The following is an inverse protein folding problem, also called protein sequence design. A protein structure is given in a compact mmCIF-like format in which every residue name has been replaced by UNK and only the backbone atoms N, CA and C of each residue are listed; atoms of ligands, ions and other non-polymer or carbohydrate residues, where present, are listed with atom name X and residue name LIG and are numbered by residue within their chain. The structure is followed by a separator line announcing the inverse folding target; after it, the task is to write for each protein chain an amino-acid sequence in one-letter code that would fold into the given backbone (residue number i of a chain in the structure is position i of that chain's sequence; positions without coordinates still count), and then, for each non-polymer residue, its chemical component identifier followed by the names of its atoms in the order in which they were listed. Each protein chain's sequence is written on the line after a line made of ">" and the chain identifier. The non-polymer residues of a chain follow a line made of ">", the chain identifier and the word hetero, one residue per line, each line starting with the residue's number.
data_IF_670879591245
#
_entry.id   IF_670879591245
#
_cell.length_a   1.000
_cell.length_b   1.000
_cell.length_c   1.000
_cell.angle_alpha   90.00
_cell.angle_beta   90.00
_cell.angle_gamma   90.00
#
_symmetry.space_group_name_H-M   'P 1'
#
loop_
_entity.id
_entity.type
_entity.pdbx_description
1 polymer ?
#
# COMPACT_ATOMS: atom_id res chain seq x y z
N UNK A 1 41.08 -9.96 2.95
CA UNK A 1 40.42 -8.64 2.43
C UNK A 1 38.87 -9.40 1.96
N UNK A 2 37.39 -9.38 2.80
CA UNK A 2 36.29 -9.91 1.66
C UNK A 2 35.74 -9.02 1.93
N UNK A 3 35.51 -8.75 0.83
CA UNK A 3 34.61 -7.90 0.29
C UNK A 3 32.99 -8.19 0.03
N UNK A 4 31.82 -7.92 1.07
CA UNK A 4 31.09 -7.93 1.18
C UNK A 4 30.32 -6.63 0.42
N UNK A 5 30.34 -6.96 -1.12
CA UNK A 5 29.55 -6.60 -1.91
C UNK A 5 27.93 -6.93 -1.69
N UNK A 6 27.60 -5.08 -0.67
CA UNK A 6 26.12 -5.35 -0.38
C UNK A 6 25.28 -5.58 -1.84
N UNK A 7 24.62 -6.41 -2.43
CA UNK A 7 23.71 -6.43 -3.20
C UNK A 7 23.11 -5.39 -3.30
N UNK A 8 22.78 -4.08 -3.84
CA UNK A 8 21.62 -3.12 -3.96
C UNK A 8 20.75 -3.59 -4.82
N UNK A 9 19.59 -3.74 -3.83
CA UNK A 9 18.62 -4.36 -4.38
C UNK A 9 17.83 -3.46 -5.37
N UNK A 10 17.82 -4.16 -6.69
CA UNK A 10 17.92 -3.32 -8.14
C UNK A 10 15.93 -2.82 -8.11
N UNK A 11 15.26 -3.46 -6.73
CA UNK A 11 13.23 -3.15 -7.26
C UNK A 11 13.45 -2.06 -7.01
N UNK A 12 12.38 -1.19 -7.16
CA UNK A 12 11.73 -0.10 -6.51
C UNK A 12 11.80 0.73 -5.07
N UNK A 13 12.15 1.66 -4.67
CA UNK A 13 12.53 2.23 -3.68
C UNK A 13 10.74 2.68 -3.20
N UNK A 14 10.57 2.00 -2.08
CA UNK A 14 9.37 2.60 -1.44
C UNK A 14 9.61 3.29 -0.39
N UNK A 15 8.81 4.17 0.03
CA UNK A 15 9.12 4.87 0.86
C UNK A 15 7.14 4.96 1.50
N UNK A 16 7.53 4.72 2.58
CA UNK A 16 5.75 4.56 3.45
C UNK A 16 5.28 5.44 4.20
N UNK A 17 4.77 6.71 4.05
CA UNK A 17 3.64 7.46 4.74
C UNK A 17 2.43 6.81 5.65
N UNK A 18 2.20 6.61 6.79
CA UNK A 18 1.19 5.70 7.48
C UNK A 18 0.37 7.30 8.40
N UNK A 19 -1.04 6.98 8.29
CA UNK A 19 -1.72 7.88 8.97
C UNK A 19 -2.85 7.12 10.01
N UNK A 20 -3.22 7.70 11.08
CA UNK A 20 -3.92 7.48 11.92
C UNK A 20 -5.46 6.91 11.13
N UNK A 21 -6.15 7.08 10.50
CA UNK A 21 -7.01 7.08 9.77
C UNK A 21 -6.88 7.34 8.25
N UNK A 22 -7.95 6.79 7.43
CA UNK A 22 -7.78 6.86 6.30
C UNK A 22 -8.82 8.27 5.82
N UNK A 23 -9.56 8.85 6.78
CA UNK A 23 -9.77 10.40 6.30
C UNK A 23 -9.17 10.90 6.20
N UNK A 24 -7.83 11.16 7.24
CA UNK A 24 -6.62 11.74 7.43
C UNK A 24 -5.71 11.33 6.16
N UNK A 25 -5.72 10.64 5.97
CA UNK A 25 -4.70 9.91 4.52
C UNK A 25 -5.44 10.63 3.28
N UNK A 26 -6.88 10.63 2.86
CA UNK A 26 -7.66 11.26 2.03
C UNK A 26 -7.26 13.07 1.90
N UNK A 27 -7.09 13.13 2.99
CA UNK A 27 -7.13 15.06 3.20
C UNK A 27 -5.81 14.95 3.16
N UNK A 28 -4.75 14.15 3.31
CA UNK A 28 -2.97 14.95 2.97
C UNK A 28 -2.90 14.56 1.43
N UNK A 29 -3.77 13.34 1.08
CA UNK A 29 -3.11 13.01 -0.92
C UNK A 29 -4.22 13.89 -1.26
N UNK A 30 -5.20 14.84 -1.48
CA UNK A 30 -6.08 15.82 -1.77
C UNK A 30 -4.75 16.88 -1.72
N UNK A 31 -4.26 17.31 -0.53
CA UNK A 31 -3.60 18.87 -0.50
C UNK A 31 -2.51 18.57 -1.07
N UNK A 32 -1.71 17.22 -1.30
CA UNK A 32 -0.67 17.16 -2.31
C UNK A 32 -0.74 17.41 -3.80
N UNK A 33 -1.94 16.57 -4.46
CA UNK A 33 -2.50 17.12 -5.66
C UNK A 33 -2.71 18.56 -5.71
N UNK A 34 -3.54 18.57 -5.11
CA UNK A 34 -3.27 20.76 -5.15
C UNK A 34 -2.28 21.06 -5.39
N UNK A 35 -1.38 20.94 -4.75
CA UNK A 35 -0.22 21.65 -5.08
C UNK A 35 0.68 20.94 -6.25
N UNK A 36 0.59 19.63 -6.64
CA UNK A 36 0.96 19.16 -7.58
C UNK A 36 0.24 18.47 -8.32
N UNK A 37 -0.26 18.86 -9.25
CA UNK A 37 -1.80 18.20 -10.63
C UNK A 37 -0.83 16.97 -10.76
N UNK A 38 0.45 16.43 -11.05
CA UNK A 38 1.25 16.07 -12.05
C UNK A 38 0.82 14.85 -10.87
N UNK A 39 0.07 14.87 -9.63
CA UNK A 39 0.40 13.38 -8.91
C UNK A 39 -1.18 12.61 -9.41
N UNK A 40 -0.87 11.25 -9.44
CA UNK A 40 -2.05 10.06 -9.56
C UNK A 40 -1.84 9.66 -8.61
N UNK A 41 -3.21 9.19 -8.29
CA UNK A 41 -3.33 8.31 -7.05
C UNK A 41 -3.80 6.68 -7.52
N UNK A 42 -3.06 5.87 -6.70
CA UNK A 42 -3.14 4.62 -7.63
C UNK A 42 -4.12 3.77 -6.19
N UNK A 43 -5.11 2.84 -6.63
CA UNK A 43 -5.45 1.51 -5.59
C UNK A 43 -5.74 0.61 -6.02
N UNK A 44 -5.39 -0.26 -4.73
CA UNK A 44 -5.40 -2.06 -5.38
C UNK A 44 -7.15 -2.09 -5.42
N UNK A 45 -7.90 -1.94 -4.85
CA UNK A 45 -9.07 -2.37 -4.53
C UNK A 45 -10.51 -1.47 -4.67
N UNK A 46 -11.49 -2.29 -5.18
CA UNK A 46 -12.52 -1.45 -5.96
C UNK A 46 -12.97 -0.77 -5.16
N UNK A 47 -13.33 -0.84 -3.39
CA UNK A 47 -13.75 -0.85 -2.12
C UNK A 47 -13.35 0.79 -1.64
N UNK A 48 -11.73 0.73 -1.94
CA UNK A 48 -10.82 1.45 -1.32
C UNK A 48 -11.62 2.83 -2.61
N UNK A 49 -11.18 2.68 -3.59
CA UNK A 49 -11.40 3.60 -4.69
C UNK A 49 -12.52 3.68 -4.53
N UNK A 50 -13.49 3.26 -4.32
CA UNK A 50 -14.73 4.01 -4.45
C UNK A 50 -14.86 4.41 -3.16
N UNK A 51 -14.25 4.40 -1.26
CA UNK A 51 -14.32 5.25 -0.75
C UNK A 51 -13.85 6.87 -0.98
N UNK A 52 -12.42 6.57 -1.41
CA UNK A 52 -11.70 7.59 -2.17
C UNK A 52 -12.18 8.64 -2.77
N UNK A 53 -13.66 8.30 -3.77
CA UNK A 53 -13.91 8.92 -5.14
C UNK A 53 -15.24 9.71 -4.32
N UNK A 54 -15.67 9.07 -3.34
CA UNK A 54 -16.61 9.91 -2.81
C UNK A 54 -16.28 10.96 -1.79
N UNK A 55 -14.79 10.38 -1.34
CA UNK A 55 -14.03 11.61 -0.29
C UNK A 55 -13.52 12.88 -1.09
N UNK A 56 -13.25 12.82 -2.15
CA UNK A 56 -12.89 13.66 -2.98
C UNK A 56 -13.76 14.36 -3.55
N UNK A 57 -14.74 13.73 -4.37
CA UNK A 57 -15.93 14.17 -4.65
C UNK A 57 -16.66 15.42 -3.93
N UNK A 58 -16.86 15.37 -2.57
CA UNK A 58 -17.37 15.92 -1.40
C UNK A 58 -16.10 16.95 -0.90
N UNK A 59 -14.96 17.06 -1.38
CA UNK A 59 -14.13 17.74 -0.59
C UNK A 59 -13.37 18.61 -1.76
N UNK A 60 -13.84 18.49 -3.25
CA UNK A 60 -13.36 19.31 -4.36
C UNK A 60 -13.78 19.06 -5.46
N UNK A 61 -14.31 20.25 -5.89
CA UNK A 61 -15.00 20.36 -7.18
C UNK A 61 -14.13 20.03 -8.57
N UNK A 62 -13.02 20.09 -8.49
CA UNK A 62 -11.89 19.66 -9.47
C UNK A 62 -11.80 18.38 -9.57
N UNK A 63 -11.48 17.60 -11.16
CA UNK A 63 -11.53 16.46 -10.87
C UNK A 63 -10.50 15.61 -10.91
N UNK A 64 -9.90 14.99 -9.25
CA UNK A 64 -9.28 13.89 -9.26
C UNK A 64 -8.75 12.85 -10.08
N UNK A 65 -8.08 12.59 -10.24
CA UNK A 65 -7.24 11.30 -11.22
C UNK A 65 -7.20 10.54 -10.52
N UNK A 66 -7.88 9.46 -9.70
CA UNK A 66 -7.82 7.89 -9.56
C UNK A 66 -8.16 7.08 -10.08
N UNK A 67 -7.18 6.13 -10.13
CA UNK A 67 -6.87 4.58 -10.90
C UNK A 67 -7.31 3.28 -10.06
N UNK A 68 -7.45 2.75 -10.63
CA UNK A 68 -7.38 1.39 -9.99
C UNK A 68 -5.55 0.17 -10.75
N UNK A 69 -5.16 -0.33 -9.89
CA UNK A 69 -3.63 -0.47 -10.18
C UNK A 69 -3.64 -1.64 -11.26
N UNK A 70 -5.01 -2.60 -11.47
CA UNK A 70 -5.42 -3.20 -12.42
C UNK A 70 -5.71 -2.82 -13.86
N UNK A 71 -6.14 -1.62 -13.68
CA UNK A 71 -6.47 -0.86 -15.16
C UNK A 71 -5.12 0.33 -15.60
N UNK A 72 -4.43 0.45 -14.73
CA UNK A 72 -3.32 1.69 -14.77
C UNK A 72 -2.44 1.18 -15.99
N UNK A 73 -1.82 1.38 -17.02
CA UNK A 73 -0.95 1.35 -18.27
C UNK A 73 0.44 2.34 -17.60
N UNK A 74 0.95 1.76 -18.56
CA UNK A 74 2.54 2.63 -18.42
C UNK A 74 2.09 4.68 -19.13
N UNK A 75 1.19 4.36 -20.15
CA UNK A 75 1.02 5.32 -21.01
C UNK A 75 0.49 6.50 -19.47
N UNK A 76 -0.35 6.03 -18.99
CA UNK A 76 -1.13 6.98 -18.08
C UNK A 76 -0.25 7.13 -17.19
N UNK A 77 0.63 6.64 -16.62
CA UNK A 77 1.75 6.99 -15.93
C UNK A 77 3.32 8.00 -15.89
N UNK A 78 3.10 7.94 -17.97
CA UNK A 78 3.89 8.67 -18.13
C UNK A 78 4.17 10.67 -17.97
N UNK A 79 4.81 10.77 -16.94
CA UNK A 79 5.47 12.13 -16.96
C UNK A 79 4.55 12.35 -15.65
N UNK A 80 4.10 11.61 -14.61
CA UNK A 80 3.64 11.65 -13.84
C UNK A 80 4.26 10.96 -12.62
N UNK A 81 3.58 11.43 -11.36
CA UNK A 81 4.13 10.81 -10.11
C UNK A 81 3.18 9.85 -9.20
N UNK A 82 2.90 8.45 -9.89
CA UNK A 82 2.37 7.77 -9.00
C UNK A 82 2.24 7.73 -7.43
N UNK A 83 1.29 7.74 -6.87
CA UNK A 83 1.04 7.46 -5.26
C UNK A 83 0.22 6.24 -4.88
N UNK A 84 0.88 5.58 -4.57
CA UNK A 84 -0.70 4.42 -4.08
C UNK A 84 -0.91 4.87 -2.92
N UNK A 85 -2.42 4.07 -2.50
CA UNK A 85 -3.69 4.91 -1.85
C UNK A 85 -3.78 3.63 -0.43
N UNK A 86 -2.60 2.62 -0.77
CA UNK A 86 -2.65 1.42 -0.09
C UNK A 86 -1.63 0.67 -0.28
N UNK A 87 -1.21 -0.68 0.47
CA UNK A 87 -0.49 -1.86 -0.22
C UNK A 87 -1.60 -2.87 -0.28
N UNK A 88 -0.67 -3.61 -0.94
CA UNK A 88 -1.25 -4.97 -1.56
C UNK A 88 -0.99 -5.82 -0.21
N UNK A 89 -1.70 -6.45 0.13
CA UNK A 89 -1.23 -7.80 1.18
C UNK A 89 -0.52 -8.46 0.54
N UNK A 90 -0.09 -9.03 -0.55
CA UNK A 90 1.69 -9.55 -1.40
C UNK A 90 2.29 -8.66 -1.64
N UNK A 91 3.19 -8.74 -0.79
CA UNK A 91 4.71 -8.33 -1.84
C UNK A 91 5.20 -8.17 -2.84
N UNK A 92 4.88 -9.98 -3.17
CA UNK A 92 5.39 -9.91 -4.87
C UNK A 92 4.46 -9.61 -5.74
N UNK A 93 3.22 -9.88 -5.55
CA UNK A 93 2.43 -9.10 -6.49
C UNK A 93 2.80 -7.40 -6.48
N UNK A 94 2.48 -6.76 -5.30
CA UNK A 94 3.53 -5.41 -5.17
C UNK A 94 4.49 -4.86 -6.49
N UNK A 95 5.71 -5.52 -5.84
CA UNK A 95 6.77 -5.70 -6.87
C UNK A 95 6.57 -5.62 -7.33
N UNK A 96 6.00 -6.84 -8.44
CA UNK A 96 5.99 -7.36 -9.98
C UNK A 96 5.01 -5.97 -10.65
N UNK A 97 4.00 -5.18 -9.83
CA UNK A 97 3.35 -4.62 -10.77
C UNK A 97 4.48 -3.00 -11.02
N UNK A 98 4.89 -2.50 -9.84
CA UNK A 98 6.24 -1.45 -10.07
C UNK A 98 6.94 -1.81 -10.59
N UNK A 99 7.79 -2.92 -10.86
CA UNK A 99 8.27 -3.26 -12.20
C UNK A 99 7.87 -3.06 -13.53
N UNK A 100 6.75 -3.49 -13.58
CA UNK A 100 6.30 -4.10 -15.01
C UNK A 100 5.80 -2.51 -15.39
N UNK A 101 5.97 -1.65 -14.40
CA UNK A 101 5.38 0.07 -14.65
C UNK A 101 6.88 0.82 -14.51
N UNK A 102 8.23 0.10 -14.36
CA UNK A 102 8.95 0.66 -14.56
C UNK A 102 9.37 1.69 -13.63
N UNK A 103 9.06 1.73 -11.95
CA UNK A 103 8.85 2.48 -11.10
C UNK A 103 10.07 2.45 -10.49
N UNK A 104 10.48 3.56 -10.26
CA UNK A 104 11.87 3.74 -9.60
C UNK A 104 12.05 3.88 -8.15
N UNK A 105 10.93 4.70 -7.76
CA UNK A 105 10.26 5.81 -6.38
C UNK A 105 8.83 5.31 -6.33
N UNK A 106 8.54 4.99 -5.36
CA UNK A 106 7.19 4.62 -5.15
C UNK A 106 6.75 5.21 -3.59
N UNK A 107 5.73 5.93 -3.84
CA UNK A 107 5.26 6.84 -2.09
C UNK A 107 3.87 5.89 -1.81
N UNK A 108 3.51 5.35 -0.81
CA UNK A 108 2.63 4.49 -0.56
C UNK A 108 2.28 5.18 0.80
N UNK A 109 0.79 5.57 0.44
CA UNK A 109 0.15 6.24 1.52
C UNK A 109 -0.85 4.95 2.38
N UNK A 110 -1.07 4.62 3.71
CA UNK A 110 -1.30 4.12 4.29
C UNK A 110 -1.93 4.24 5.61
N UNK A 111 -3.73 3.67 6.35
CA UNK A 111 -3.83 3.89 7.24
C UNK A 111 -4.01 3.37 8.53
N UNK A 112 -3.74 3.25 9.43
CA UNK A 112 -3.86 2.34 10.68
C UNK A 112 -5.30 1.57 10.71
N UNK A 113 -6.20 1.66 10.82
CA UNK A 113 -7.31 1.61 10.12
C UNK A 113 -8.01 0.68 9.41
N UNK A 114 -6.71 0.18 8.35
CA UNK A 114 -6.91 -0.61 7.16
C UNK A 114 -6.84 -2.40 7.75
N UNK A 115 -7.43 -2.86 6.77
CA UNK A 115 -7.54 -4.18 6.89
C UNK A 115 -6.29 -4.72 7.46
N UNK A 116 -5.16 -4.32 6.46
CA UNK A 116 -3.83 -4.82 6.37
C UNK A 116 -3.07 -4.57 7.67
N UNK A 117 -3.47 -3.47 8.49
CA UNK A 117 -2.97 -2.91 10.03
C UNK A 117 -3.90 -3.71 11.19
N UNK A 118 -4.75 -3.48 10.78
CA UNK A 118 -6.41 -4.07 11.81
C UNK A 118 -5.73 -5.55 12.90
N UNK A 119 -4.97 -6.40 11.79
CA UNK A 119 -4.75 -8.14 11.79
C UNK A 119 -3.30 -8.37 12.83
N UNK A 120 -2.32 -6.84 13.20
CA UNK A 120 -1.64 -6.33 14.08
C UNK A 120 -1.67 -5.60 15.09
N UNK A 121 -3.17 -5.52 15.49
CA UNK A 121 -3.29 -4.59 16.58
C UNK A 121 -3.36 -3.04 16.57
N UNK A 122 -3.12 -2.87 14.95
CA UNK A 122 -3.09 -1.31 15.21
C UNK A 122 -4.09 0.03 15.80
N UNK A 123 -5.29 -1.13 16.21
CA UNK A 123 -6.03 -0.23 17.11
C UNK A 123 -5.45 0.58 18.04
N UNK A 124 -4.56 -0.18 19.26
CA UNK A 124 -3.65 -0.20 20.34
C UNK A 124 -3.27 0.98 19.66
N UNK A 125 -2.02 1.08 18.74
CA UNK A 125 -1.26 1.72 18.06
C UNK A 125 -2.08 3.07 17.89
N UNK A 126 -3.16 3.35 17.50
CA UNK A 126 -3.78 4.15 16.94
C UNK A 126 -3.81 5.03 18.40
N UNK A 127 -4.57 4.34 19.40
CA UNK A 127 -4.85 4.99 20.54
C UNK A 127 -3.45 5.89 21.52
N UNK A 128 -2.42 4.98 21.35
CA UNK A 128 -1.05 5.25 22.10
C UNK A 128 -0.41 6.18 20.62
N UNK A 129 -0.61 6.77 20.32
CA UNK A 129 -0.48 7.94 19.05
C UNK A 129 -1.18 8.96 19.52
N UNK A 130 -2.41 9.00 19.50
CA UNK A 130 -3.38 9.78 20.48
C UNK A 130 -2.99 10.62 21.82
N UNK A 131 -2.78 9.82 22.47
CA UNK A 131 -1.96 9.88 23.78
C UNK A 131 -0.69 10.60 23.48
N UNK A 132 0.04 10.52 22.66
CA UNK A 132 1.14 10.92 22.71
C UNK A 132 1.18 11.82 21.90
N UNK A 133 0.01 13.03 21.76
CA UNK A 133 -0.22 13.95 20.57
C UNK A 133 -0.12 13.78 19.19
N UNK A 134 0.39 13.12 18.41
CA UNK A 134 -0.05 12.86 17.50
C UNK A 134 -1.04 13.66 16.58
N UNK A 135 -0.82 14.69 15.66
CA UNK A 135 -2.07 15.29 14.85
C UNK A 135 -2.52 14.25 13.75
N UNK A 136 -4.02 14.38 13.53
CA UNK A 136 -4.04 13.20 12.47
C UNK A 136 -3.65 13.04 11.10
N UNK A 137 -3.14 14.28 10.87
CA UNK A 137 -2.60 15.04 9.47
C UNK A 137 -1.14 14.38 9.24
N UNK A 138 -0.54 14.13 10.54
CA UNK A 138 0.77 13.95 11.12
C UNK A 138 0.74 12.52 10.35
N UNK A 139 1.89 11.85 9.10
CA UNK A 139 2.67 10.96 8.94
C UNK A 139 3.63 10.11 9.43
N UNK A 140 2.95 9.21 9.54
CA UNK A 140 4.31 8.80 10.23
C UNK A 140 5.44 7.83 9.47
N UNK A 141 6.77 8.81 8.91
CA UNK A 141 7.50 8.01 8.17
C UNK A 141 9.16 7.06 8.72
N UNK A 142 8.44 5.70 8.79
CA UNK A 142 10.02 5.34 9.56
C UNK A 142 10.13 4.04 9.40
N UNK A 143 11.47 4.00 8.98
CA UNK A 143 12.27 2.48 8.49
C UNK A 143 11.36 1.24 9.58
N UNK A 144 11.57 1.51 10.58
CA UNK A 144 10.93 0.34 11.18
C UNK A 144 9.03 -0.48 10.95
N UNK A 145 7.96 1.03 10.42
CA UNK A 145 7.23 0.44 9.64
C UNK A 145 7.07 -0.02 8.39
N UNK A 146 8.11 0.34 7.48
CA UNK A 146 8.26 -0.35 6.08
C UNK A 146 8.35 -1.93 6.41
N UNK A 147 9.69 -2.37 7.39
CA UNK A 147 9.87 -3.02 7.90
C UNK A 147 8.57 -3.89 8.40
N UNK A 148 8.27 -3.62 9.21
CA UNK A 148 6.42 -4.27 9.93
C UNK A 148 5.30 -4.48 8.99
N UNK A 149 5.33 -3.57 7.80
CA UNK A 149 4.53 -3.55 6.79
C UNK A 149 5.04 -4.73 5.83
N UNK A 150 6.27 -5.57 5.41
CA UNK A 150 7.07 -6.30 4.41
C UNK A 150 6.94 -7.55 5.71
N UNK A 151 7.51 -7.82 6.84
CA UNK A 151 6.92 -8.65 7.55
C UNK A 151 5.09 -9.31 7.65
N UNK A 152 3.95 -8.11 7.70
CA UNK A 152 3.04 -8.42 7.52
C UNK A 152 2.38 -9.24 6.32
N UNK A 153 2.92 -8.61 5.51
CA UNK A 153 3.03 -9.05 3.56
C UNK A 153 3.67 -10.58 3.74
N UNK A 154 4.36 -11.05 4.39
CA UNK A 154 4.78 -12.22 4.17
C UNK A 154 4.47 -13.37 4.77
N UNK A 155 4.16 -12.80 5.83
CA UNK A 155 3.59 -13.76 6.61
C UNK A 155 1.80 -14.10 5.72
N UNK A 156 1.13 -13.36 5.51
CA UNK A 156 0.22 -13.41 4.64
C UNK A 156 0.53 -14.39 3.15
N UNK A 157 1.15 -13.93 2.84
CA UNK A 157 1.90 -15.00 1.58
C UNK A 157 2.04 -16.45 2.10
N UNK A 158 2.75 -16.52 3.17
CA UNK A 158 3.29 -18.15 3.92
C UNK A 158 1.77 -18.16 3.89
N UNK A 159 0.62 -17.95 4.90
CA UNK A 159 -0.47 -18.56 4.95
C UNK A 159 -1.28 -19.03 3.68
N UNK A 160 -1.26 -18.03 3.00
CA UNK A 160 -1.97 -18.15 1.51
C UNK A 160 -1.10 -19.64 0.48
N UNK A 161 0.02 -19.69 0.85
CA UNK A 161 0.93 -20.99 0.04
C UNK A 161 0.72 -22.31 1.02
N UNK A 162 0.47 -21.95 2.47
CA UNK A 162 0.20 -23.10 3.05
C UNK A 162 -1.68 -24.00 2.66
N UNK A 163 -2.10 -22.64 3.14
CA UNK A 163 -3.36 -23.18 2.66
C UNK A 163 -3.56 -23.69 1.33
N UNK A 164 -2.76 -23.36 0.62
CA UNK A 164 -3.02 -24.27 -0.75
C UNK A 164 -2.42 -25.07 -1.06
N UNK A 165 -1.24 -25.24 -0.24
CA UNK A 165 -0.61 -26.90 -0.48
C UNK A 165 -1.70 -27.76 0.35
N UNK A 166 -1.96 -27.29 1.64
CA UNK A 166 -3.81 -28.00 2.19
C UNK A 166 -4.33 -28.77 1.52
N UNK A 167 -5.26 -27.47 0.40
CA UNK A 167 -6.09 -27.69 -0.52
C UNK A 167 -6.05 -28.79 -1.20
N UNK A 168 -4.76 -28.42 -2.06
CA UNK A 168 -3.95 -29.74 -3.18
C UNK A 168 -3.94 -30.87 -2.49
N UNK A 169 -3.63 -31.40 -1.48
CA UNK A 169 -3.17 -32.24 -0.66
C UNK A 169 -4.92 -32.96 -0.21
N UNK A 170 -5.59 -32.23 0.03
CA UNK A 170 -7.27 -32.80 0.60
C UNK A 170 -7.82 -32.99 -1.07
N UNK A 171 -7.68 -32.71 -2.13
CA UNK A 171 -8.15 -32.91 -3.21
C UNK A 171 -7.33 -34.27 -3.78
N UNK A 172 -6.58 -34.12 -3.81
CA UNK A 172 -5.47 -35.50 -4.34
C UNK A 172 -6.00 -36.50 -3.56
N UNK A 173 -6.14 -36.81 -1.94
CA UNK A 173 -6.73 -37.79 -1.78
C UNK A 173 -7.93 -38.32 -1.84
N UNK A 174 -8.58 -37.45 -2.48
CA UNK A 174 -10.29 -37.74 -2.83
C UNK A 174 -10.25 -38.38 -4.34
N UNK A 175 -9.57 -37.59 -5.17
CA UNK A 175 -9.21 -38.61 -6.17
C UNK A 175 -8.67 -40.29 -6.58
N UNK A 176 -7.63 -40.41 -5.43
CA UNK A 176 -7.14 -41.49 -5.60
C UNK A 176 -7.76 -42.88 -4.45
N UNK A 177 -9.56 -42.44 -4.29
CA UNK A 177 -10.38 -43.43 -4.02
C UNK A 177 -11.45 -43.62 -5.14
#
# INVERSE_FOLDING_TARGET
>A
MFNFFRKRSDGPQVTDAVFISTAAKYQVMLDEWEKNKSIINIFWFDDSLNEATTYFSTATTEEVVLLLARQTTFQQLSGKIPVFAEHYPLETKEQSFYEKMNLKQVKVYSALNEPLYKQFGADKIVELMRKLGMKEDEAIEHNMISTSIKKAQKKIEKNIVFMRILFLKFYSNIYQR
#
